data_IF_349917114179
#
_entry.id   IF_349917114179
#
_cell.length_a   1.000
_cell.length_b   1.000
_cell.length_c   1.000
_cell.angle_alpha   90.00
_cell.angle_beta   90.00
_cell.angle_gamma   90.00
#
_symmetry.space_group_name_H-M   'P 1'
#
loop_
_entity.id
_entity.type
_entity.pdbx_description
1 polymer ?
#
# COMPACT_ATOMS: atom_id res chain seq x y z
N UNK A 1 -12.35 30.71 14.22
CA UNK A 1 -11.14 30.15 15.25
C UNK A 1 -10.12 30.89 14.15
N UNK A 2 -9.65 31.77 14.45
CA UNK A 2 -7.89 32.35 13.68
C UNK A 2 -6.81 31.68 14.09
N UNK A 3 -5.72 32.28 13.24
CA UNK A 3 -4.07 31.17 13.33
C UNK A 3 -3.84 31.44 14.58
N UNK A 4 -3.32 32.99 14.82
CA UNK A 4 -2.96 33.25 15.72
C UNK A 4 -3.40 33.30 17.21
N UNK A 5 -5.08 32.67 17.66
CA UNK A 5 -4.96 31.73 18.71
C UNK A 5 -4.73 30.45 18.92
N UNK A 6 -3.89 30.29 17.81
CA UNK A 6 -3.59 28.59 18.25
C UNK A 6 -1.67 28.40 17.81
N UNK A 7 -1.25 29.51 17.99
CA UNK A 7 0.24 29.59 16.92
C UNK A 7 0.79 30.13 18.33
N UNK A 8 2.00 30.67 18.73
CA UNK A 8 2.88 31.38 19.91
C UNK A 8 3.11 32.49 18.66
N UNK A 9 3.13 33.77 19.53
CA UNK A 9 3.48 34.99 18.42
C UNK A 9 5.20 34.62 17.95
N UNK A 10 5.38 33.98 18.23
CA UNK A 10 6.98 33.75 17.91
C UNK A 10 6.74 32.94 16.41
N UNK A 11 5.72 32.25 16.68
CA UNK A 11 5.70 31.11 15.59
C UNK A 11 4.57 31.64 14.62
N UNK A 12 3.89 32.78 14.98
CA UNK A 12 2.91 33.30 14.18
C UNK A 12 3.87 34.36 13.26
N UNK A 13 4.84 35.02 13.99
CA UNK A 13 5.51 36.38 13.13
C UNK A 13 6.25 35.54 12.03
N UNK A 14 7.45 33.98 12.05
CA UNK A 14 7.73 33.82 11.16
C UNK A 14 7.13 33.26 10.01
N UNK A 15 5.26 32.68 10.39
CA UNK A 15 4.60 32.76 9.14
C UNK A 15 4.05 33.73 8.24
N UNK A 16 3.83 35.34 9.22
CA UNK A 16 4.13 36.19 8.46
C UNK A 16 5.29 36.53 7.36
N UNK A 17 6.36 36.71 7.88
CA UNK A 17 7.47 36.97 7.49
C UNK A 17 7.90 35.64 6.53
N UNK A 18 7.22 34.74 6.00
CA UNK A 18 7.47 33.90 5.14
C UNK A 18 6.63 33.66 3.94
N UNK A 19 5.91 34.82 3.63
CA UNK A 19 5.74 35.82 2.28
C UNK A 19 4.87 34.40 1.66
N UNK A 20 4.16 34.01 2.07
CA UNK A 20 3.38 32.52 1.88
C UNK A 20 1.50 32.56 1.67
N UNK A 21 1.46 34.17 2.57
CA UNK A 21 0.30 34.20 2.77
C UNK A 21 -0.94 33.24 3.80
N UNK A 22 -0.07 32.03 4.14
CA UNK A 22 -0.92 31.36 5.11
C UNK A 22 -0.80 31.70 6.67
N UNK A 23 -0.85 32.93 6.93
CA UNK A 23 -0.82 33.98 8.33
C UNK A 23 -2.10 34.02 8.23
N UNK A 24 -2.76 34.57 6.51
CA UNK A 24 -4.13 35.23 6.80
C UNK A 24 -4.92 34.05 6.63
N UNK A 25 -4.85 33.01 6.41
CA UNK A 25 -5.39 31.63 6.39
C UNK A 25 -6.61 31.54 7.72
N UNK A 26 -7.25 30.94 7.41
CA UNK A 26 -8.30 29.75 9.06
C UNK A 26 -7.46 28.59 8.55
N UNK A 27 -7.90 27.87 9.93
CA UNK A 27 -6.81 25.97 9.82
C UNK A 27 -7.59 25.45 9.14
N UNK A 28 -9.07 25.56 8.61
CA UNK A 28 -9.97 25.04 7.54
C UNK A 28 -9.08 25.24 6.52
N UNK A 29 -9.18 26.11 5.85
CA UNK A 29 -8.36 26.29 4.67
C UNK A 29 -7.07 25.63 4.74
N UNK A 30 -6.46 25.85 5.17
CA UNK A 30 -5.08 25.50 5.61
C UNK A 30 -5.26 23.79 5.38
N UNK A 31 -5.59 22.91 6.07
CA UNK A 31 -5.64 21.78 6.01
C UNK A 31 -6.66 21.24 4.57
N UNK A 32 -7.41 21.80 4.02
CA UNK A 32 -8.08 21.81 2.52
C UNK A 32 -7.03 21.82 1.49
N UNK A 33 -6.36 23.08 2.12
CA UNK A 33 -5.07 23.50 0.82
C UNK A 33 -4.11 22.23 0.97
N UNK A 34 -3.57 22.00 2.36
CA UNK A 34 -2.33 20.59 2.59
C UNK A 34 -3.36 19.80 1.78
N UNK A 35 -4.27 19.17 2.05
CA UNK A 35 -5.18 17.83 0.92
C UNK A 35 -5.30 18.29 -0.29
N UNK A 36 -5.38 19.43 -0.85
CA UNK A 36 -5.23 19.93 -2.09
C UNK A 36 -3.44 19.69 -2.69
N UNK A 37 -2.64 20.50 -1.96
CA UNK A 37 -1.38 20.07 -1.97
C UNK A 37 -1.31 18.76 -2.38
N UNK A 38 -1.53 18.02 -1.53
CA UNK A 38 -1.31 16.08 -0.87
C UNK A 38 -1.57 15.70 -2.48
N UNK A 39 -2.79 15.91 -2.68
CA UNK A 39 -3.47 15.04 -4.24
C UNK A 39 -3.24 15.39 -5.64
N UNK A 40 -2.86 16.97 -5.52
CA UNK A 40 -2.84 17.72 -7.19
C UNK A 40 -1.11 17.85 -7.37
N UNK A 41 -0.62 17.52 -6.21
CA UNK A 41 1.16 18.33 -6.70
C UNK A 41 1.69 16.53 -6.09
N UNK A 42 1.80 16.27 -4.67
CA UNK A 42 2.87 15.55 -4.27
C UNK A 42 2.43 13.95 -4.61
N UNK A 43 1.47 13.46 -5.00
CA UNK A 43 1.21 12.45 -5.28
C UNK A 43 2.04 12.26 -6.81
N UNK A 44 1.22 13.21 -8.16
CA UNK A 44 2.02 13.55 -9.34
C UNK A 44 2.59 13.57 -9.48
N UNK A 45 3.62 14.29 -8.40
CA UNK A 45 5.36 14.25 -8.91
C UNK A 45 6.01 13.25 -8.47
N UNK A 46 5.37 12.24 -7.59
CA UNK A 46 5.65 10.80 -7.31
C UNK A 46 5.68 9.97 -8.27
N UNK A 47 4.34 9.96 -9.15
CA UNK A 47 4.27 9.20 -10.37
C UNK A 47 5.39 10.08 -11.84
N UNK A 48 5.10 11.00 -11.51
CA UNK A 48 6.26 11.94 -12.94
C UNK A 48 7.76 11.37 -12.54
N UNK A 49 8.51 10.88 -11.46
CA UNK A 49 9.50 10.53 -11.24
C UNK A 49 9.57 8.83 -11.30
N UNK A 50 8.42 8.43 -11.00
CA UNK A 50 8.19 7.24 -11.61
C UNK A 50 8.86 6.70 -13.47
N UNK A 51 8.09 7.90 -13.90
CA UNK A 51 7.78 7.84 -14.99
C UNK A 51 9.31 8.59 -16.37
N UNK A 52 10.03 9.50 -15.65
CA UNK A 52 11.46 10.23 -15.75
C UNK A 52 12.14 9.30 -15.28
N UNK A 53 12.55 7.99 -14.91
CA UNK A 53 13.25 7.58 -14.25
C UNK A 53 13.97 8.07 -13.13
N UNK A 54 13.75 8.81 -12.45
CA UNK A 54 14.59 9.70 -11.29
C UNK A 54 14.21 8.96 -10.37
N UNK A 55 13.16 8.05 -9.72
CA UNK A 55 12.52 7.15 -9.17
C UNK A 55 12.98 6.16 -9.71
N UNK A 56 13.21 4.88 -9.28
CA UNK A 56 12.71 3.44 -9.85
C UNK A 56 12.31 2.04 -8.92
N UNK A 57 11.14 2.41 -8.05
CA UNK A 57 10.63 1.27 -7.70
C UNK A 57 10.73 -0.23 -8.30
N UNK A 58 11.69 -1.16 -6.91
CA UNK A 58 12.07 -2.53 -8.22
C UNK A 58 11.27 -3.62 -7.09
N UNK A 59 10.68 -2.97 -5.90
CA UNK A 59 9.94 -4.21 -5.18
C UNK A 59 9.16 -3.25 -4.27
N UNK A 60 8.57 -3.92 -3.35
CA UNK A 60 7.31 -3.26 -2.64
C UNK A 60 8.55 -2.31 -1.49
N UNK A 61 9.25 -2.92 -1.15
CA UNK A 61 10.01 -2.01 0.05
C UNK A 61 11.04 -0.73 -0.83
N UNK A 62 11.13 -0.72 -1.93
CA UNK A 62 11.61 0.88 -2.67
C UNK A 62 10.57 1.22 -2.58
N UNK A 63 9.32 1.02 -3.15
CA UNK A 63 8.11 1.87 -2.81
C UNK A 63 7.71 2.67 -1.83
N UNK A 64 7.29 1.98 -1.03
CA UNK A 64 7.18 2.35 0.32
C UNK A 64 8.38 3.17 0.95
N UNK A 65 9.66 3.18 0.66
CA UNK A 65 10.86 4.20 1.29
C UNK A 65 10.16 5.27 0.60
N UNK A 66 10.39 4.68 -1.17
CA UNK A 66 9.69 6.13 -1.99
C UNK A 66 8.93 7.05 -1.11
N UNK A 67 7.32 6.45 -1.24
CA UNK A 67 6.51 6.97 -0.66
C UNK A 67 6.81 7.81 0.79
N UNK A 68 7.79 7.05 1.53
CA UNK A 68 8.13 7.65 2.88
C UNK A 68 8.76 8.59 2.96
N UNK A 69 10.22 8.62 2.41
CA UNK A 69 10.38 9.90 2.04
C UNK A 69 10.34 11.03 1.31
N UNK A 70 9.12 11.03 0.85
CA UNK A 70 8.46 12.05 0.62
C UNK A 70 6.71 12.60 1.40
N UNK A 71 6.54 11.90 2.85
CA UNK A 71 5.84 11.69 3.72
C UNK A 71 4.82 11.73 3.07
N UNK A 72 4.64 10.60 2.25
CA UNK A 72 3.48 10.34 1.70
C UNK A 72 2.73 9.04 2.03
N UNK A 73 1.36 8.76 2.48
CA UNK A 73 1.05 7.99 3.29
C UNK A 73 0.49 6.52 2.16
N UNK A 74 0.68 5.66 2.57
CA UNK A 74 0.54 4.25 1.65
C UNK A 74 -1.03 3.94 1.52
N UNK A 75 -1.67 4.68 2.71
CA UNK A 75 -3.35 4.58 2.21
C UNK A 75 -3.35 5.45 0.91
N UNK A 76 -2.77 6.31 0.41
CA UNK A 76 -2.77 6.91 -1.00
C UNK A 76 -2.23 5.78 -2.21
N UNK A 77 -2.49 4.69 -1.88
CA UNK A 77 -1.78 3.59 -3.11
C UNK A 77 -2.45 3.66 -4.08
N UNK A 78 -3.98 3.59 -4.02
CA UNK A 78 -4.92 3.65 -4.84
C UNK A 78 -5.20 4.89 -5.88
N UNK A 79 -4.68 6.17 -5.35
CA UNK A 79 -4.41 7.35 -6.04
C UNK A 79 -3.31 7.21 -7.05
N UNK A 80 -1.99 6.72 -6.30
CA UNK A 80 -0.85 6.25 -7.15
C UNK A 80 -1.43 5.54 -8.57
N UNK A 81 -2.02 4.72 -8.30
CA UNK A 81 -2.45 3.20 -9.17
C UNK A 81 -3.27 4.27 -10.15
N UNK A 82 -4.44 5.14 -10.07
CA UNK A 82 -5.02 6.04 -10.63
C UNK A 82 -3.90 6.90 -11.80
N UNK A 83 -3.21 7.39 -11.23
CA UNK A 83 -2.41 8.21 -11.70
C UNK A 83 -1.15 7.47 -12.72
N UNK A 84 -1.01 6.66 -12.44
CA UNK A 84 0.16 5.54 -13.18
C UNK A 84 -0.72 4.79 -14.39
N UNK A 85 -1.60 5.67 -14.75
CA UNK A 85 -2.03 4.90 -15.97
C UNK A 85 -1.24 4.77 -17.11
N UNK A 86 -0.22 5.17 -17.42
CA UNK A 86 0.69 5.00 -18.41
C UNK A 86 2.05 4.13 -17.70
N UNK A 87 2.11 3.82 -16.78
CA UNK A 87 3.41 3.05 -16.18
C UNK A 87 2.99 1.57 -15.59
N UNK A 88 2.18 0.35 -16.53
CA UNK A 88 1.82 -0.57 -15.91
C UNK A 88 2.57 -1.30 -15.18
N UNK A 89 3.95 -0.84 -14.44
CA UNK A 89 5.19 -1.90 -14.12
C UNK A 89 4.75 -1.15 -12.65
N UNK A 90 4.35 0.47 -12.44
CA UNK A 90 4.02 1.11 -11.36
C UNK A 90 2.77 0.47 -10.60
N UNK A 91 2.00 0.83 -11.54
CA UNK A 91 0.18 -0.05 -10.84
C UNK A 91 0.21 -1.33 -10.87
N UNK A 92 1.05 -2.41 -11.34
CA UNK A 92 1.05 -3.88 -11.00
C UNK A 92 1.89 -3.66 -9.52
N UNK A 93 2.85 -2.59 -9.36
CA UNK A 93 3.94 -3.13 -8.38
C UNK A 93 2.97 -1.96 -7.10
N UNK A 94 2.31 -1.15 -7.20
CA UNK A 94 1.38 -0.33 -6.19
C UNK A 94 -0.01 -1.53 -5.41
N UNK A 95 -0.11 -2.16 -6.66
CA UNK A 95 -1.67 -3.26 -6.45
C UNK A 95 -0.91 -4.69 -5.60
N UNK A 96 0.16 -5.00 -5.97
CA UNK A 96 1.35 -6.19 -5.33
C UNK A 96 1.47 -5.40 -3.36
N UNK A 97 1.82 -4.14 -3.50
CA UNK A 97 2.00 -3.86 -2.47
C UNK A 97 0.65 -3.62 -1.23
N UNK A 98 -0.53 -3.29 -1.89
CA UNK A 98 -2.13 -2.86 -1.42
C UNK A 98 -2.10 -4.28 -1.04
N UNK A 99 -2.45 -5.70 -2.11
CA UNK A 99 -2.38 -6.55 -1.36
C UNK A 99 -1.59 -7.22 -0.11
N UNK A 100 -0.21 -6.91 -0.29
CA UNK A 100 0.92 -7.72 0.92
C UNK A 100 0.27 -6.99 2.18
N UNK A 101 -0.42 -5.72 2.11
CA UNK A 101 -0.59 -5.12 3.18
C UNK A 101 -1.52 -5.26 3.81
N UNK A 102 -2.42 -5.69 3.11
CA UNK A 102 -3.98 -5.96 3.26
C UNK A 102 -3.86 -7.32 4.53
N UNK A 103 -3.24 -8.42 3.60
CA UNK A 103 -3.36 -9.75 3.40
C UNK A 103 -2.50 -10.27 4.49
N UNK A 104 -1.15 -9.28 5.15
CA UNK A 104 -0.28 -9.55 6.30
C UNK A 104 -0.71 -9.99 7.57
N UNK A 105 -1.95 -9.01 7.65
CA UNK A 105 -2.76 -9.14 8.97
C UNK A 105 -3.22 -10.08 9.02
N UNK A 106 -4.06 -11.08 7.88
CA UNK A 106 -4.71 -11.87 7.79
C UNK A 106 -3.92 -13.23 8.70
N UNK A 107 -2.47 -13.30 7.50
CA UNK A 107 -1.42 -14.55 7.64
C UNK A 107 -0.61 -13.72 9.59
N UNK A 108 -1.06 -12.98 9.92
CA UNK A 108 -0.59 -12.79 11.40
C UNK A 108 -1.64 -13.32 12.06
N UNK A 109 -2.78 -12.98 11.93
CA UNK A 109 -3.78 -13.77 12.70
C UNK A 109 -3.74 -15.21 12.86
N UNK A 110 -3.39 -16.18 11.65
CA UNK A 110 -3.41 -17.48 11.22
C UNK A 110 -2.36 -17.58 12.14
N UNK A 111 -1.17 -17.37 12.52
CA UNK A 111 0.17 -17.76 13.21
C UNK A 111 -0.36 -17.46 14.42
N UNK A 112 -0.58 -16.74 14.92
CA UNK A 112 -1.31 -15.92 16.10
C UNK A 112 -2.52 -17.01 16.48
N UNK A 113 -3.12 -17.84 15.66
CA UNK A 113 -4.23 -19.02 16.16
C UNK A 113 -3.22 -20.46 16.30
N UNK A 114 -1.80 -20.77 15.97
CA UNK A 114 -1.92 -22.34 15.98
C UNK A 114 -0.83 -22.01 17.12
N UNK A 115 -1.05 -23.23 17.99
CA UNK A 115 -1.13 -23.80 19.64
C UNK A 115 -0.21 -24.40 19.13
N UNK A 116 0.29 -25.59 18.58
CA UNK A 116 0.43 -26.53 18.52
C UNK A 116 1.78 -26.06 16.72
N UNK A 117 3.40 -25.99 17.37
CA UNK A 117 4.19 -25.71 16.90
C UNK A 117 4.29 -26.35 15.36
N UNK A 118 3.97 -27.91 15.30
CA UNK A 118 4.06 -28.80 14.18
C UNK A 118 3.24 -28.35 12.97
N UNK A 119 2.04 -27.84 13.58
CA UNK A 119 0.53 -26.72 12.80
C UNK A 119 1.45 -25.75 11.99
N UNK A 120 2.00 -24.89 12.22
CA UNK A 120 2.78 -23.64 11.92
C UNK A 120 3.17 -23.74 10.60
N UNK A 121 3.76 -24.77 9.90
CA UNK A 121 4.34 -24.79 8.64
C UNK A 121 3.10 -24.88 7.65
N UNK A 122 2.07 -25.73 7.94
CA UNK A 122 0.89 -26.45 7.34
C UNK A 122 0.19 -25.26 7.22
N UNK A 123 -0.52 -24.43 8.64
CA UNK A 123 -1.39 -23.31 8.77
C UNK A 123 -0.97 -22.02 7.68
N UNK A 124 0.60 -21.67 7.69
CA UNK A 124 1.12 -21.20 6.31
C UNK A 124 1.04 -21.14 5.46
N UNK A 125 1.00 -22.30 5.25
CA UNK A 125 1.09 -22.97 3.82
C UNK A 125 -0.25 -23.10 3.57
N UNK A 126 -1.17 -23.48 3.84
CA UNK A 126 -2.47 -23.10 3.71
C UNK A 126 -3.13 -21.80 3.58
N UNK A 127 -2.55 -21.02 4.37
CA UNK A 127 -3.11 -19.47 4.51
C UNK A 127 -2.16 -18.88 2.89
N UNK A 128 -1.08 -19.23 2.88
CA UNK A 128 -0.25 -18.99 1.33
C UNK A 128 -0.90 -19.33 0.21
N UNK A 129 -1.46 -20.08 0.27
CA UNK A 129 -2.21 -21.30 -0.97
C UNK A 129 -3.91 -20.64 -1.42
N UNK A 130 -4.59 -20.19 -0.12
CA UNK A 130 -5.68 -19.37 -0.13
C UNK A 130 -5.00 -17.85 -0.90
N UNK A 131 -4.18 -17.17 -0.55
CA UNK A 131 -3.98 -16.00 -1.63
C UNK A 131 -3.25 -16.39 -3.08
N UNK A 132 -2.20 -17.22 -3.06
CA UNK A 132 -1.29 -17.33 -4.35
C UNK A 132 -2.22 -18.52 -5.38
N UNK A 133 -2.92 -19.54 -4.44
CA UNK A 133 -3.52 -21.18 -5.19
C UNK A 133 -4.58 -20.75 -6.46
N UNK A 134 -4.10 -21.55 -7.26
CA UNK A 134 -5.42 -21.83 -8.00
C UNK A 134 -6.62 -22.61 -7.90
N UNK A 135 -7.45 -22.11 -7.40
CA UNK A 135 -8.77 -22.93 -7.30
C UNK A 135 -9.46 -23.64 -7.74
N UNK A 136 -9.65 -25.16 -7.92
CA UNK A 136 -10.45 -25.73 -8.92
C UNK A 136 -11.76 -25.74 -8.68
N UNK A 137 -12.23 -25.39 -7.49
CA UNK A 137 -13.62 -25.27 -7.33
C UNK A 137 -13.73 -23.71 -6.92
N UNK A 138 -15.29 -23.18 -8.28
CA UNK A 138 -15.31 -21.72 -8.41
C UNK A 138 -15.87 -20.71 -6.97
N UNK A 139 -16.45 -21.51 -5.82
CA UNK A 139 -17.20 -20.91 -4.78
C UNK A 139 -15.40 -20.66 -3.93
N UNK A 140 -14.91 -21.46 -3.65
CA UNK A 140 -13.47 -21.03 -2.93
C UNK A 140 -12.80 -20.02 -3.93
N UNK A 141 -12.51 -20.08 -4.89
CA UNK A 141 -11.98 -18.88 -5.89
C UNK A 141 -12.74 -17.50 -5.94
N UNK A 142 -14.02 -17.69 -5.86
CA UNK A 142 -15.13 -15.92 -5.23
C UNK A 142 -14.77 -15.94 -3.97
N UNK A 143 -14.98 -16.69 -3.00
CA UNK A 143 -14.94 -16.05 -1.79
C UNK A 143 -13.57 -15.45 -1.60
N UNK A 144 -12.32 -16.17 -1.95
CA UNK A 144 -11.04 -15.43 -1.87
C UNK A 144 -11.17 -14.10 -2.59
N UNK A 145 -11.43 -14.12 -4.05
CA UNK A 145 -11.87 -12.90 -4.42
C UNK A 145 -12.39 -11.64 -3.49
N UNK A 146 -13.44 -11.95 -3.11
CA UNK A 146 -13.96 -10.97 -2.81
C UNK A 146 -13.63 -10.68 -1.55
N UNK A 147 -13.04 -11.35 -0.94
CA UNK A 147 -12.17 -11.00 0.65
C UNK A 147 -11.03 -10.12 0.67
N UNK A 148 -10.18 -10.37 -0.88
CA UNK A 148 -9.39 -9.92 -1.16
C UNK A 148 -9.79 -8.04 -1.06
N UNK A 149 -10.84 -8.19 -2.33
CA UNK A 149 -11.20 -6.66 -2.86
C UNK A 149 -11.94 -6.45 -1.71
N UNK A 150 -12.72 -6.71 -0.64
CA UNK A 150 -13.21 -6.28 0.64
C UNK A 150 -12.25 -5.47 1.45
N UNK A 151 -10.77 -6.30 1.71
CA UNK A 151 -10.55 -6.04 2.83
C UNK A 151 -8.93 -4.68 2.27
N UNK A 152 -8.80 -4.79 0.56
CA UNK A 152 -8.16 -3.63 0.18
C UNK A 152 -9.01 -2.63 -0.07
N UNK A 153 -10.46 -2.40 -0.42
CA UNK A 153 -10.94 -1.45 -0.24
C UNK A 153 -11.33 -0.60 1.09
N UNK A 154 -11.55 -1.76 2.30
CA UNK A 154 -11.62 -1.19 3.41
C UNK A 154 -10.65 -0.46 3.91
N UNK A 155 -9.25 -0.37 3.23
CA UNK A 155 -7.76 0.07 3.74
C UNK A 155 -7.27 1.29 2.59
N UNK A 156 -7.44 1.10 1.71
CA UNK A 156 -6.99 2.33 0.66
C UNK A 156 -8.24 2.62 -0.56
N UNK A 157 -9.32 2.36 -0.14
CA UNK A 157 -10.31 2.65 -1.21
C UNK A 157 -10.26 2.19 -2.39
N UNK A 158 -9.19 1.53 -2.85
CA UNK A 158 -9.18 0.97 -4.33
C UNK A 158 -10.61 -0.28 -4.55
N UNK A 159 -11.34 -0.20 -5.74
CA UNK A 159 -11.96 -1.15 -6.31
C UNK A 159 -11.04 -1.90 -6.87
N UNK A 160 -11.33 -3.62 -6.72
CA UNK A 160 -10.82 -4.26 -7.78
C UNK A 160 -10.98 -3.93 -9.09
N UNK A 161 -10.05 -3.97 -10.21
CA UNK A 161 -10.18 -3.70 -11.54
C UNK A 161 -9.79 -4.87 -11.81
N UNK A 162 -9.93 -6.23 -12.68
CA UNK A 162 -9.74 -7.01 -13.52
C UNK A 162 -8.89 -6.82 -14.51
N UNK A 163 -8.47 -5.81 -15.34
CA UNK A 163 -7.88 -5.57 -16.08
C UNK A 163 -5.97 -5.75 -15.64
N UNK A 164 -5.93 -4.50 -14.19
CA UNK A 164 -5.31 -4.29 -13.51
C UNK A 164 -4.76 -5.91 -12.62
N UNK A 165 -5.80 -6.51 -12.88
CA UNK A 165 -4.99 -7.97 -11.58
C UNK A 165 -4.60 -9.17 -13.09
N UNK A 166 -4.78 -8.47 -14.09
CA UNK A 166 -4.11 -9.69 -15.29
C UNK A 166 -2.52 -9.84 -15.13
N UNK A 167 -1.93 -8.89 -14.62
CA UNK A 167 -0.69 -8.26 -14.14
C UNK A 167 -0.01 -9.24 -12.55
N UNK A 168 -0.58 -9.99 -11.98
CA UNK A 168 -0.60 -9.62 -10.27
C UNK A 168 0.77 -11.22 -11.03
N UNK A 169 1.81 -10.55 -10.00
CA UNK A 169 3.25 -11.49 -10.08
C UNK A 169 3.00 -11.76 -8.74
N UNK A 170 2.68 -13.37 -8.56
CA UNK A 170 2.47 -13.97 -7.54
C UNK A 170 3.63 -14.16 -6.89
N UNK A 171 4.76 -14.38 -7.12
CA UNK A 171 6.30 -14.38 -6.21
C UNK A 171 6.33 -12.86 -5.67
N UNK A 172 6.49 -11.47 -6.46
CA UNK A 172 6.22 -10.38 -6.08
C UNK A 172 5.66 -10.19 -4.67
N UNK A 173 4.24 -10.65 -4.89
CA UNK A 173 2.90 -10.83 -3.69
C UNK A 173 3.90 -11.11 -2.79
N UNK A 174 3.85 -12.94 -3.01
CA UNK A 174 4.70 -13.27 -1.67
C UNK A 174 5.80 -13.34 -0.50
N UNK A 175 6.86 -12.53 -1.32
CA UNK A 175 7.95 -12.14 -0.92
C UNK A 175 7.39 -10.59 -0.18
N UNK A 176 6.64 -9.74 -0.29
CA UNK A 176 6.06 -8.61 -0.11
C UNK A 176 4.96 -9.51 1.16
N UNK A 177 4.14 -10.29 1.16
CA UNK A 177 3.76 -10.62 2.17
C UNK A 177 5.12 -11.33 3.73
N UNK A 178 5.82 -12.30 3.04
CA UNK A 178 6.84 -12.76 3.71
C UNK A 178 7.76 -11.66 4.48
N UNK A 179 8.05 -10.17 3.56
CA UNK A 179 9.09 -9.85 4.43
C UNK A 179 7.89 -8.46 5.40
N UNK A 180 6.90 -8.86 5.16
CA UNK A 180 5.97 -7.73 6.46
C UNK A 180 5.55 -8.50 7.63
N UNK A 181 5.68 -9.75 7.32
CA UNK A 181 5.04 -11.09 8.49
C UNK A 181 6.72 -11.25 9.25
N UNK A 182 7.54 -11.67 8.13
CA UNK A 182 8.81 -11.92 9.32
C UNK A 182 9.05 -13.17 8.68
N UNK A 183 8.59 -14.03 7.47
CA UNK A 183 8.53 -15.43 7.43
C UNK A 183 9.76 -15.60 6.39
N UNK A 184 10.47 -16.49 6.41
CA UNK A 184 11.16 -16.95 5.46
C UNK A 184 11.03 -18.30 5.02
N UNK A 185 11.11 -18.47 3.69
CA UNK A 185 10.60 -19.67 2.64
C UNK A 185 11.69 -20.08 2.09
N UNK A 186 11.95 -21.23 2.23
CA UNK A 186 12.93 -22.34 1.56
C UNK A 186 12.59 -23.25 0.74
N UNK A 187 12.94 -22.73 -0.63
CA UNK A 187 12.42 -24.32 -1.25
C UNK A 187 12.91 -25.53 -1.12
N UNK A 188 12.39 -25.83 -0.93
CA UNK A 188 12.30 -27.66 -1.06
C UNK A 188 11.85 -28.36 -2.52
N UNK A 189 12.71 -29.34 -2.58
CA UNK A 189 12.24 -30.28 -3.43
C UNK A 189 11.67 -31.09 -3.16
N UNK A 190 10.69 -31.39 -3.11
CA UNK A 190 9.84 -32.57 -3.33
C UNK A 190 10.50 -34.29 -4.22
N UNK A 191 10.43 -34.77 -3.50
CA UNK A 191 10.13 -36.16 -4.45
C UNK A 191 8.88 -36.35 -4.32
N UNK A 192 8.00 -36.20 -5.40
CA UNK A 192 6.98 -36.77 -5.77
C UNK A 192 6.60 -38.75 -6.34
N UNK A 193 7.66 -39.00 -6.26
CA UNK A 193 7.82 -40.78 -6.46
C UNK A 193 6.38 -41.41 -5.83
#
# INVERSE_FOLDING_TARGET
MILQDLLSDKAFTVLKESKTDLHIKTPNELIEMAHAYYADFALPKLVADFGSLELSPVDGRTLTDFMHTRDLQMHSLDHVVELSDKLPHAQSLCIHEMIARAYKHILQAVIASVNVVDDFARSIATCLNFLLGTFTVEEDSKLKQKWIETFIFKRFGWRWNEECCQNLRKLSILRGVCHKVGLELVPKDYDLD
#
